data_IF_055208802356
#
_entry.id   IF_055208802356
#
_cell.length_a   1.000
_cell.length_b   1.000
_cell.length_c   1.000
_cell.angle_alpha   90.00
_cell.angle_beta   90.00
_cell.angle_gamma   90.00
#
_symmetry.space_group_name_H-M   'P 1'
#
loop_
_entity.id
_entity.type
_entity.pdbx_description
1 polymer ?
#
# COMPACT_ATOMS: atom_id res chain seq x y z
N UNK A 1 7.65 -34.10 8.40
CA UNK A 1 8.90 -33.12 7.59
C UNK A 1 7.74 -32.17 6.91
N UNK A 2 7.26 -30.88 7.84
CA UNK A 2 6.21 -29.64 6.97
C UNK A 2 7.16 -28.88 6.49
N UNK A 3 7.23 -28.60 5.26
CA UNK A 3 7.53 -27.82 4.26
C UNK A 3 7.69 -26.29 4.69
N UNK A 4 8.04 -25.27 5.71
CA UNK A 4 8.17 -24.19 5.41
C UNK A 4 7.60 -23.26 4.11
N UNK A 5 6.67 -22.79 4.40
CA UNK A 5 6.20 -21.94 3.54
C UNK A 5 7.26 -20.75 2.94
N UNK A 6 7.62 -20.60 1.70
CA UNK A 6 8.65 -19.66 1.57
C UNK A 6 7.26 -18.34 1.48
N UNK A 7 6.56 -17.25 2.00
CA UNK A 7 6.03 -16.38 1.31
C UNK A 7 7.07 -15.59 0.36
N UNK A 8 6.83 -15.31 -0.63
CA UNK A 8 7.37 -14.56 -1.53
C UNK A 8 7.48 -13.01 -0.90
N UNK A 9 8.26 -12.51 -0.38
CA UNK A 9 8.52 -10.82 -0.09
C UNK A 9 8.30 -10.21 -1.13
N UNK A 10 7.17 -9.87 -1.34
CA UNK A 10 6.93 -8.38 -2.54
C UNK A 10 6.66 -9.01 -4.36
N UNK A 11 5.50 -8.90 -4.73
CA UNK A 11 5.62 -8.78 -5.71
C UNK A 11 6.42 -7.71 -6.49
N UNK A 12 7.51 -7.57 -7.30
CA UNK A 12 7.88 -6.50 -7.90
C UNK A 12 7.72 -7.16 -9.81
N UNK A 13 7.44 -5.63 -10.51
CA UNK A 13 7.40 -6.22 -11.58
C UNK A 13 8.83 -6.39 -12.46
N UNK A 14 9.37 -6.94 -13.37
CA UNK A 14 10.43 -7.14 -14.30
C UNK A 14 11.46 -6.02 -14.40
N UNK A 15 10.90 -4.36 -13.57
CA UNK A 15 11.96 -3.44 -13.75
C UNK A 15 12.28 -3.67 -12.18
N UNK A 16 11.52 -4.38 -11.49
CA UNK A 16 12.05 -3.84 -9.81
C UNK A 16 11.27 -3.02 -9.26
N UNK A 17 9.96 -2.89 -10.13
CA UNK A 17 8.77 -1.41 -9.30
C UNK A 17 7.68 -2.46 -8.71
N UNK A 18 7.14 -1.76 -7.26
CA UNK A 18 6.35 -2.61 -6.81
C UNK A 18 4.57 -2.65 -7.62
N UNK A 19 4.27 -3.32 -8.02
CA UNK A 19 2.95 -3.69 -8.78
C UNK A 19 1.97 -2.90 -8.07
N UNK A 20 1.26 -1.89 -8.76
CA UNK A 20 0.22 -0.80 -8.73
C UNK A 20 -0.54 -1.08 -8.37
N UNK A 21 -1.00 -2.68 -8.66
CA UNK A 21 -2.08 -3.68 -8.19
C UNK A 21 -1.88 -3.71 -6.84
N UNK A 22 -0.42 -4.07 -6.18
CA UNK A 22 -0.77 -4.31 -4.51
C UNK A 22 -0.87 -3.34 -3.93
N UNK A 23 0.13 -2.11 -4.76
CA UNK A 23 -0.09 -0.44 -3.65
C UNK A 23 -1.66 -0.76 -3.78
N UNK A 24 -2.65 -0.36 -4.33
CA UNK A 24 -3.88 -0.11 -3.91
C UNK A 24 -4.14 -1.23 -3.41
N UNK A 25 -4.37 -2.13 -2.83
CA UNK A 25 -4.74 -3.00 -2.36
C UNK A 25 -4.50 -2.71 -0.64
N UNK A 26 -3.17 -2.34 -0.76
CA UNK A 26 -2.25 -2.27 0.66
C UNK A 26 -3.03 -0.61 0.90
N UNK A 27 -3.53 0.40 -0.10
CA UNK A 27 -4.08 1.92 0.16
C UNK A 27 -6.11 1.09 0.81
N UNK A 28 -6.52 0.30 0.55
CA UNK A 28 -7.83 -0.13 0.47
C UNK A 28 -8.03 -0.82 1.60
N UNK A 29 -6.67 -1.75 2.12
CA UNK A 29 -6.98 -1.84 3.53
C UNK A 29 -6.44 -1.14 4.48
N UNK A 30 -5.70 0.20 4.16
CA UNK A 30 -5.22 1.05 5.28
C UNK A 30 -6.84 1.96 5.54
N UNK A 31 -7.52 2.19 4.51
CA UNK A 31 -8.49 3.00 4.50
C UNK A 31 -9.43 1.77 5.29
N UNK A 32 -9.50 0.97 5.38
CA UNK A 32 -10.29 0.08 5.72
C UNK A 32 -10.27 0.12 7.48
N UNK A 33 -8.91 -0.24 7.66
CA UNK A 33 -8.26 0.16 9.10
C UNK A 33 -8.77 1.58 9.80
N UNK A 34 -8.25 2.56 8.57
CA UNK A 34 -8.91 4.14 9.36
C UNK A 34 -10.68 4.14 9.28
N UNK A 35 -11.08 3.85 8.67
CA UNK A 35 -12.53 3.44 8.66
C UNK A 35 -13.11 2.68 10.33
N UNK A 36 -12.77 1.97 10.22
CA UNK A 36 -12.66 0.71 11.47
C UNK A 36 -12.44 1.00 12.77
N UNK A 37 -11.16 1.91 12.78
CA UNK A 37 -10.94 2.29 13.92
C UNK A 37 -11.29 3.38 14.36
N UNK A 38 -11.59 4.31 13.32
CA UNK A 38 -12.29 5.65 13.43
C UNK A 38 -13.85 5.42 14.66
N UNK A 39 -14.57 4.27 14.06
CA UNK A 39 -15.83 3.57 14.56
C UNK A 39 -15.62 2.96 15.76
N UNK A 40 -14.44 2.05 16.00
CA UNK A 40 -14.32 1.69 17.28
C UNK A 40 -14.02 2.13 18.39
N UNK A 41 -12.79 3.14 18.34
CA UNK A 41 -12.18 4.08 18.91
C UNK A 41 -12.33 5.44 18.92
N UNK A 42 -13.09 6.16 17.87
CA UNK A 42 -12.80 7.56 17.54
C UNK A 42 -12.04 8.40 17.23
N UNK A 43 -11.96 9.15 16.26
CA UNK A 43 -10.93 9.88 15.42
C UNK A 43 -9.90 10.64 16.55
N UNK A 44 -10.02 10.59 17.55
CA UNK A 44 -8.73 10.90 18.77
C UNK A 44 -8.02 10.30 19.40
N UNK A 45 -8.12 8.82 19.06
CA UNK A 45 -7.39 7.69 19.84
C UNK A 45 -5.76 7.78 19.22
N UNK A 46 -5.51 6.75 19.58
CA UNK A 46 -3.95 6.59 19.10
C UNK A 46 -4.05 5.48 18.16
N UNK A 47 -5.04 4.17 18.30
CA UNK A 47 -5.05 3.74 16.94
C UNK A 47 -6.00 4.14 15.88
N UNK A 48 -6.20 4.88 15.91
CA UNK A 48 -6.97 5.78 14.34
C UNK A 48 -5.98 6.71 13.36
N UNK A 49 -5.29 7.50 14.86
CA UNK A 49 -4.22 8.34 14.38
C UNK A 49 -2.80 7.25 13.81
N UNK A 50 -2.96 6.32 14.40
CA UNK A 50 -1.66 5.15 13.43
C UNK A 50 -2.00 4.30 12.37
N UNK A 51 -3.30 4.59 12.39
CA UNK A 51 -4.20 3.94 11.05
C UNK A 51 -4.11 4.89 9.86
N UNK A 52 -4.39 6.09 10.28
CA UNK A 52 -4.51 7.46 9.35
C UNK A 52 -2.69 7.41 8.86
N UNK A 53 -2.11 7.88 9.86
CA UNK A 53 -0.66 7.52 9.33
C UNK A 53 0.11 6.55 8.10
N UNK A 54 -0.61 5.67 8.49
CA UNK A 54 -0.31 4.00 7.54
C UNK A 54 -1.20 4.28 5.96
N UNK A 55 -2.30 4.32 6.18
CA UNK A 55 -2.97 4.98 4.62
C UNK A 55 -2.62 6.28 4.03
N UNK A 56 -2.38 7.33 5.07
CA UNK A 56 -1.42 8.52 4.66
C UNK A 56 0.00 7.81 3.53
N UNK A 57 0.90 7.12 4.14
CA UNK A 57 1.73 6.62 3.27
C UNK A 57 1.64 6.03 2.56
N UNK A 58 0.96 4.94 2.31
CA UNK A 58 0.23 3.69 1.49
C UNK A 58 -0.29 4.21 0.31
N UNK A 59 -0.83 5.81 0.50
CA UNK A 59 -1.13 6.69 -0.46
C UNK A 59 -0.57 7.24 -1.34
N UNK A 60 0.71 7.75 -0.98
CA UNK A 60 1.80 8.58 -1.07
C UNK A 60 2.69 7.95 -1.73
N UNK A 61 2.67 6.35 -1.90
CA UNK A 61 3.74 5.53 -2.25
C UNK A 61 3.11 5.46 -3.54
N UNK A 62 1.53 4.42 -3.87
CA UNK A 62 0.79 4.76 -4.82
C UNK A 62 0.70 5.34 -5.78
N UNK A 63 0.74 7.06 -5.37
CA UNK A 63 0.96 8.25 -5.90
C UNK A 63 2.12 8.15 -6.79
N UNK A 64 3.17 8.26 -6.14
CA UNK A 64 4.39 8.26 -6.57
C UNK A 64 4.90 6.78 -7.99
N UNK A 65 4.24 5.69 -7.57
CA UNK A 65 4.49 4.52 -8.51
C UNK A 65 4.08 5.07 -9.40
N UNK A 66 2.57 5.22 -9.57
CA UNK A 66 1.69 5.88 -10.71
C UNK A 66 2.13 6.76 -11.76
N UNK A 67 3.23 7.88 -10.87
CA UNK A 67 3.40 8.72 -12.05
C UNK A 67 5.14 8.44 -12.08
N UNK A 68 5.73 7.79 -11.69
CA UNK A 68 6.56 7.06 -12.43
C UNK A 68 6.40 5.58 -13.54
N UNK A 69 5.65 5.21 -13.02
CA UNK A 69 5.28 4.25 -14.41
C UNK A 69 5.02 4.80 -15.79
N UNK A 70 4.13 6.21 -15.39
CA UNK A 70 3.43 7.01 -16.20
C UNK A 70 4.95 7.86 -17.49
N UNK A 71 5.72 8.54 -16.16
CA UNK A 71 7.15 9.07 -16.69
C UNK A 71 8.02 7.93 -17.87
N UNK A 72 8.39 6.51 -17.41
CA UNK A 72 8.89 5.10 -18.15
C UNK A 72 8.25 4.94 -19.05
N UNK A 73 6.91 5.20 -19.35
CA UNK A 73 5.96 5.04 -20.40
C UNK A 73 6.71 5.65 -21.37
N UNK A 74 6.77 6.88 -20.77
CA UNK A 74 6.51 8.35 -22.06
C UNK A 74 7.66 8.16 -22.64
N UNK A 75 9.16 7.52 -21.76
CA UNK A 75 10.52 7.67 -22.46
C UNK A 75 10.44 6.09 -23.16
N UNK A 76 9.81 5.18 -22.75
CA UNK A 76 9.99 4.00 -23.67
C UNK A 76 9.39 3.84 -25.15
N UNK A 77 8.41 4.83 -25.46
CA UNK A 77 7.37 5.43 -26.69
C UNK A 77 8.54 5.64 -27.75
#
# INVERSE_FOLDING_TARGET
MTKRRNTPIGGTDEMGLPQVTELEQDVKHAEAAVTANAEQYGKDSLPYKDALKKFACAWFVLKQSRQDQEFFADITQ
#
